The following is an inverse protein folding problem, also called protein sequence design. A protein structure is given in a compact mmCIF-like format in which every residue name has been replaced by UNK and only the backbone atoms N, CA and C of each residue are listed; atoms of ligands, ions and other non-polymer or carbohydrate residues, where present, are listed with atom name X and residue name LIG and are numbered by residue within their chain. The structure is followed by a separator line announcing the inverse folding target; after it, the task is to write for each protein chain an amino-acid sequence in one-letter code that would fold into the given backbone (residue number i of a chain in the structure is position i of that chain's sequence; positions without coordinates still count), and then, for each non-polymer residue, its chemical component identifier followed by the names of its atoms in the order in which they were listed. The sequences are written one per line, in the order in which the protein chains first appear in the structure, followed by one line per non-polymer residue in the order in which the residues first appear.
data_IF_952125193393
#
_entry.id   IF_952125193393
#
_cell.length_a   1.000
_cell.length_b   1.000
_cell.length_c   1.000
_cell.angle_alpha   90.00
_cell.angle_beta   90.00
_cell.angle_gamma   90.00
#
_symmetry.space_group_name_H-M   'P 1'
#
loop_
_entity.id
_entity.type
_entity.pdbx_description
1 polymer ?
#
# COMPACT_ATOMS: atom_id res chain seq x y z
N UNK A 1 -7.10 -8.22 -6.21
CA UNK A 1 -7.34 -6.96 -6.77
C UNK A 1 -8.53 -7.42 -8.22
N UNK A 2 -9.79 -6.54 -8.10
CA UNK A 2 -10.86 -6.71 -9.19
C UNK A 2 -10.56 -6.30 -10.19
N UNK A 3 -10.70 -7.06 -11.61
CA UNK A 3 -10.93 -6.58 -12.59
C UNK A 3 -11.24 -5.34 -12.67
N UNK A 4 -11.50 -4.29 -14.12
CA UNK A 4 -12.28 -3.62 -14.05
C UNK A 4 -13.67 -4.02 -13.93
N UNK A 5 -14.15 -4.87 -14.57
CA UNK A 5 -15.57 -5.29 -14.65
C UNK A 5 -15.70 -6.16 -13.22
N UNK A 6 -15.06 -6.58 -12.23
CA UNK A 6 -15.41 -6.58 -11.06
C UNK A 6 -15.12 -5.46 -10.24
N UNK A 7 -14.47 -4.84 -10.17
CA UNK A 7 -14.93 -3.35 -9.67
C UNK A 7 -16.27 -2.70 -10.04
N UNK A 8 -15.76 -2.22 -11.45
CA UNK A 8 -17.60 -1.98 -11.99
C UNK A 8 -18.70 -2.65 -10.94
N UNK A 9 -18.93 -3.69 -10.80
CA UNK A 9 -19.35 -4.65 -10.58
C UNK A 9 -19.25 -4.89 -9.03
N UNK A 10 -18.31 -4.46 -8.23
CA UNK A 10 -18.63 -3.73 -6.90
C UNK A 10 -18.84 -2.87 -6.27
N UNK A 11 -18.30 -1.48 -7.30
CA UNK A 11 -19.16 -0.51 -6.99
C UNK A 11 -20.66 -0.25 -7.77
N UNK A 12 -21.07 -1.17 -8.55
CA UNK A 12 -22.07 -1.66 -8.56
C UNK A 12 -23.36 -1.96 -7.44
N UNK A 13 -22.46 -3.27 -6.62
CA UNK A 13 -23.22 -3.68 -5.93
C UNK A 13 -22.83 -2.35 -4.38
N UNK A 14 -21.88 -1.83 -3.99
CA UNK A 14 -21.91 -0.74 -3.16
C UNK A 14 -22.83 0.13 -3.09
N UNK A 15 -23.34 1.17 -4.55
CA UNK A 15 -23.94 1.96 -4.75
C UNK A 15 -25.93 1.40 -4.35
N UNK A 16 -26.07 0.24 -4.87
CA UNK A 16 -27.28 -0.93 -4.23
C UNK A 16 -27.20 -0.68 -2.87
N UNK A 17 -26.33 -1.20 -1.87
CA UNK A 17 -25.88 -1.23 -0.75
C UNK A 17 -26.07 0.07 0.17
N UNK A 18 -26.01 0.85 -0.68
CA UNK A 18 -26.09 2.19 -0.13
C UNK A 18 -27.47 2.83 -0.06
N UNK A 19 -28.01 2.87 -1.38
CA UNK A 19 -29.15 2.86 -1.68
C UNK A 19 -30.19 2.18 -0.47
N UNK A 20 -29.77 0.93 -0.26
CA UNK A 20 -30.82 0.33 0.92
C UNK A 20 -30.55 0.74 1.76
N UNK A 21 -29.21 0.89 2.51
CA UNK A 21 -29.43 1.62 3.55
C UNK A 21 -30.19 3.10 3.81
N UNK A 22 -29.85 3.69 3.13
CA UNK A 22 -30.67 5.29 3.11
C UNK A 22 -31.66 4.91 3.09
N UNK A 23 -32.63 4.05 2.34
CA UNK A 23 -33.82 3.47 2.35
C UNK A 23 -34.79 3.20 3.46
N UNK A 24 -33.24 2.92 4.38
CA UNK A 24 -34.02 2.07 5.63
C UNK A 24 -33.85 3.53 6.74
N UNK A 25 -33.06 4.15 6.49
CA UNK A 25 -32.90 5.00 7.42
C UNK A 25 -33.68 6.34 7.03
N UNK A 26 -34.50 6.48 6.10
CA UNK A 26 -35.44 7.45 5.40
C UNK A 26 -36.69 6.38 6.00
N UNK A 27 -36.98 5.70 6.08
CA UNK A 27 -38.35 5.07 6.34
C UNK A 27 -38.09 4.97 8.12
N UNK A 28 -37.02 4.98 9.00
CA UNK A 28 -36.92 4.85 10.32
C UNK A 28 -37.55 6.13 11.15
N UNK A 29 -37.08 7.38 9.97
CA UNK A 29 -37.18 8.36 10.12
C UNK A 29 -39.00 9.12 10.29
N UNK A 30 -39.26 8.34 9.37
CA UNK A 30 -40.98 8.18 9.06
C UNK A 30 -41.41 7.55 10.24
N UNK A 31 -40.96 6.89 11.06
CA UNK A 31 -41.68 5.88 11.48
C UNK A 31 -41.53 6.24 13.04
N UNK A 32 -43.38 6.46 14.05
CA UNK A 32 -43.36 6.85 15.62
C UNK A 32 -42.64 5.38 16.19
N UNK A 33 -41.70 5.91 17.04
CA UNK A 33 -40.89 4.95 17.78
C UNK A 33 -41.27 4.91 18.78
N UNK A 34 -41.80 4.06 19.44
CA UNK A 34 -42.61 4.12 21.29
C UNK A 34 -41.11 3.73 22.07
N UNK A 35 -40.26 3.43 21.78
CA UNK A 35 -38.83 3.13 22.56
C UNK A 35 -37.67 4.14 21.79
N UNK A 36 -37.15 5.37 22.29
CA UNK A 36 -36.44 6.15 22.01
C UNK A 36 -34.78 5.71 22.11
N UNK A 37 -34.37 5.05 22.98
CA UNK A 37 -33.28 4.26 22.99
C UNK A 37 -32.92 3.27 22.19
N UNK A 38 -34.11 2.30 21.66
CA UNK A 38 -34.03 1.19 20.70
C UNK A 38 -33.76 2.38 19.24
N UNK A 39 -34.53 2.95 19.06
CA UNK A 39 -34.85 4.22 18.09
C UNK A 39 -33.24 4.91 17.56
N UNK A 40 -32.39 5.29 18.76
CA UNK A 40 -30.77 5.33 18.93
C UNK A 40 -30.35 5.05 18.40
N UNK A 41 -30.45 3.63 18.89
CA UNK A 41 -29.49 2.12 18.71
C UNK A 41 -29.67 1.65 17.20
N UNK A 42 -30.93 1.51 16.50
CA UNK A 42 -30.97 1.51 15.43
C UNK A 42 -30.55 2.18 14.17
N UNK A 43 -30.38 3.60 14.86
CA UNK A 43 -30.30 4.25 13.55
C UNK A 43 -28.85 4.64 13.87
N UNK A 44 -28.16 4.49 14.97
CA UNK A 44 -26.46 4.82 14.90
C UNK A 44 -25.84 3.45 14.31
N UNK A 45 -26.68 2.24 14.36
CA UNK A 45 -26.22 1.05 13.46
C UNK A 45 -26.30 1.39 12.14
N UNK A 46 -27.01 1.62 12.00
CA UNK A 46 -27.53 1.82 10.17
C UNK A 46 -26.70 3.13 9.76
N UNK A 47 -26.66 4.49 10.15
CA UNK A 47 -25.57 5.69 9.81
C UNK A 47 -23.96 4.76 10.67
N UNK A 48 -23.62 3.97 11.18
CA UNK A 48 -22.08 3.56 11.02
C UNK A 48 -22.03 3.13 9.52
N UNK A 49 -22.90 1.79 9.04
CA UNK A 49 -23.55 1.11 7.99
C UNK A 49 -23.29 1.63 6.80
N UNK A 50 -23.59 3.07 6.67
CA UNK A 50 -23.65 3.90 5.65
C UNK A 50 -22.06 4.30 5.10
N UNK A 51 -21.45 4.78 6.70
CA UNK A 51 -20.56 5.40 6.23
C UNK A 51 -19.09 4.18 6.31
N UNK A 52 -19.31 2.99 6.58
CA UNK A 52 -18.03 1.87 6.04
C UNK A 52 -19.01 1.21 4.43
N UNK A 53 -20.00 1.45 3.66
CA UNK A 53 -20.20 1.09 2.64
C UNK A 53 -19.88 2.59 2.10
N UNK A 54 -19.65 3.20 1.76
CA UNK A 54 -19.21 4.87 1.74
C UNK A 54 -18.16 4.58 1.43
N UNK A 55 -17.12 4.75 2.52
CA UNK A 55 -15.82 4.24 2.11
C UNK A 55 -15.22 3.24 1.28
N UNK A 56 -15.92 1.91 1.36
CA UNK A 56 -15.95 1.23 0.57
C UNK A 56 -15.91 1.55 -1.12
N UNK A 57 -17.06 2.61 -1.38
CA UNK A 57 -17.47 2.78 -2.73
C UNK A 57 -16.26 4.10 -3.14
N UNK A 58 -15.83 5.06 -1.84
CA UNK A 58 -14.71 5.61 -2.12
C UNK A 58 -13.81 5.13 -2.65
N UNK A 59 -12.97 3.87 -1.98
CA UNK A 59 -11.71 2.96 -1.78
C UNK A 59 -11.76 2.14 -3.54
N UNK A 60 -12.76 2.17 -3.78
CA UNK A 60 -13.14 1.14 -5.11
C UNK A 60 -13.14 2.09 -6.38
N UNK A 61 -13.78 3.20 -6.17
CA UNK A 61 -13.69 3.95 -6.92
C UNK A 61 -12.12 5.11 -7.36
N UNK A 62 -11.37 5.01 -6.36
CA UNK A 62 -10.00 5.11 -6.49
C UNK A 62 -9.20 4.35 -7.66
N UNK A 63 -9.20 3.17 -6.53
CA UNK A 63 -9.01 2.02 -7.50
C UNK A 63 -9.34 1.87 -8.50
N UNK A 64 -10.13 2.56 -9.24
CA UNK A 64 -10.99 2.16 -11.05
C UNK A 64 -10.17 3.63 -11.57
N UNK A 65 -10.07 4.45 -10.74
CA UNK A 65 -9.44 5.90 -11.43
C UNK A 65 -7.55 5.73 -11.67
N UNK A 66 -7.18 5.11 -10.83
CA UNK A 66 -5.75 4.84 -10.96
C UNK A 66 -5.12 3.77 -11.49
N UNK A 67 -5.99 2.87 -11.62
CA UNK A 67 -4.97 1.49 -12.56
C UNK A 67 -5.71 1.57 -13.84
N UNK A 68 -4.53 1.67 -14.81
CA UNK A 68 -4.30 1.91 -16.08
C UNK A 68 -4.88 0.62 -16.56
N UNK A 69 -6.00 0.41 -17.41
CA UNK A 69 -6.22 -1.31 -17.90
C UNK A 69 -5.53 -1.91 -18.76
N UNK A 70 -4.59 -1.46 -19.61
CA UNK A 70 -3.47 -2.17 -20.10
C UNK A 70 -2.37 -2.85 -19.30
N UNK A 71 -2.10 -2.24 -17.83
CA UNK A 71 -1.11 -2.70 -17.22
C UNK A 71 -1.86 -4.11 -16.49
N UNK A 72 -3.13 -3.73 -16.09
CA UNK A 72 -3.80 -5.04 -15.64
C UNK A 72 -3.89 -6.47 -16.45
N UNK A 73 -4.25 -5.79 -18.28
CA UNK A 73 -4.38 -7.19 -18.76
C UNK A 73 -3.80 -7.76 -19.38
N UNK A 74 -2.33 -7.21 -18.57
CA UNK A 74 -0.95 -8.20 -19.34
C UNK A 74 -0.56 -8.25 -17.55
N UNK A 75 -0.88 -8.17 -16.69
CA UNK A 75 -0.44 -8.85 -15.22
C UNK A 75 -1.55 -9.84 -14.51
N UNK A 76 -2.44 -9.62 -14.93
CA UNK A 76 -3.92 -10.18 -14.42
C UNK A 76 -3.32 -11.59 -14.38
N UNK A 77 -3.30 -12.63 -14.89
CA UNK A 77 -2.99 -13.93 -14.25
C UNK A 77 -1.79 -13.81 -12.89
N UNK A 78 -0.75 -13.47 -13.25
CA UNK A 78 0.29 -13.17 -12.15
C UNK A 78 -0.45 -12.62 -10.76
N UNK A 79 -1.17 -11.69 -11.06
CA UNK A 79 -1.58 -10.95 -10.02
C UNK A 79 -2.31 -11.33 -8.93
N UNK A 80 -3.47 -12.56 -9.53
CA UNK A 80 -3.82 -13.48 -8.73
C UNK A 80 -2.98 -14.26 -8.22
N UNK A 81 -2.10 -15.14 -8.23
CA UNK A 81 -0.99 -15.62 -8.21
C UNK A 81 -0.29 -14.68 -7.06
N UNK A 82 -0.19 -13.77 -7.18
CA UNK A 82 0.70 -12.97 -6.41
C UNK A 82 -0.32 -12.75 -4.80
N UNK A 83 -1.37 -12.54 -4.95
CA UNK A 83 -2.35 -12.41 -4.10
C UNK A 83 -2.81 -13.88 -3.38
N UNK A 84 -2.39 -15.12 -4.13
CA UNK A 84 -2.59 -16.24 -3.09
C UNK A 84 -2.38 -16.33 -1.51
N UNK A 85 -0.41 -15.72 -1.63
CA UNK A 85 -0.12 -15.29 -0.46
C UNK A 85 -0.35 -14.07 0.26
N UNK A 86 -1.36 -13.15 -0.26
CA UNK A 86 -1.47 -11.82 0.62
C UNK A 86 -2.21 -11.37 -0.44
N UNK A 87 -3.11 -10.80 0.86
CA UNK A 87 -4.24 -10.06 -0.32
C UNK A 87 -3.50 -8.14 -0.56
N UNK A 88 -3.69 -7.45 -1.42
CA UNK A 88 -3.70 -6.59 -1.87
C UNK A 88 -3.29 -5.30 -0.57
N UNK A 89 -3.80 -5.12 -0.02
CA UNK A 89 -4.47 -4.31 1.01
C UNK A 89 -3.19 -4.89 2.10
N UNK A 90 -2.32 -5.92 2.42
CA UNK A 90 -1.72 -6.56 2.81
C UNK A 90 -0.17 -6.49 2.65
N UNK A 91 0.02 -6.20 1.40
CA UNK A 91 1.31 -6.17 0.32
C UNK A 91 1.92 -5.00 0.64
N UNK A 92 2.88 -4.99 1.12
CA UNK A 92 4.47 -3.94 1.25
C UNK A 92 5.37 -3.86 0.18
N UNK A 93 5.63 -3.48 -0.62
CA UNK A 93 6.56 -3.37 -1.98
C UNK A 93 7.94 -2.31 -0.87
N UNK A 94 8.77 -3.14 -0.99
CA UNK A 94 9.82 -2.70 -0.68
C UNK A 94 11.10 -2.48 -2.01
N UNK A 95 11.28 -0.88 -2.52
CA UNK A 95 12.04 -0.84 -3.55
C UNK A 95 13.49 -0.58 -2.61
N UNK A 96 14.49 -1.02 -3.26
CA UNK A 96 15.64 -1.24 -2.59
C UNK A 96 16.91 -1.56 -4.13
N UNK A 97 18.12 -1.24 -3.65
CA UNK A 97 18.98 -1.74 -4.87
C UNK A 97 19.45 -3.23 -4.64
N UNK A 98 19.33 -3.48 -6.09
CA UNK A 98 19.96 -4.80 -5.75
C UNK A 98 21.54 -4.71 -5.83
N UNK A 99 22.45 -5.03 -4.67
CA UNK A 99 23.67 -4.20 -4.38
C UNK A 99 24.26 -6.02 -4.60
N UNK A 100 25.29 -5.78 -5.17
CA UNK A 100 26.67 -7.05 -5.46
C UNK A 100 26.89 -7.49 -4.11
N UNK A 101 26.72 -8.85 -4.44
CA UNK A 101 26.74 -9.76 -3.01
C UNK A 101 28.25 -10.03 -2.64
N UNK A 102 28.34 -9.74 -1.58
CA UNK A 102 29.93 -10.01 -0.68
C UNK A 102 30.69 -8.70 -0.74
N UNK A 103 30.01 -7.57 -1.04
CA UNK A 103 30.36 -6.07 -0.03
C UNK A 103 29.93 -6.58 1.26
N UNK A 104 30.87 -5.58 2.06
CA UNK A 104 30.10 -4.73 3.21
C UNK A 104 28.73 -3.62 3.16
N UNK A 105 28.91 -3.39 2.32
CA UNK A 105 27.96 -2.42 2.25
C UNK A 105 26.55 -3.12 1.65
N UNK A 106 26.50 -4.09 0.93
CA UNK A 106 25.73 -5.47 0.51
C UNK A 106 24.86 -5.64 1.57
N UNK A 107 26.03 -6.16 2.62
CA UNK A 107 25.11 -7.16 3.68
C UNK A 107 24.77 -5.84 4.26
N UNK A 108 25.07 -4.87 4.91
CA UNK A 108 24.45 -3.93 5.51
C UNK A 108 22.99 -3.27 4.90
N UNK A 109 22.60 -3.19 3.95
CA UNK A 109 21.72 -3.12 2.77
C UNK A 109 20.56 -4.15 3.46
N UNK A 110 21.29 -5.05 3.09
CA UNK A 110 20.35 -6.63 3.52
C UNK A 110 19.75 -6.75 4.61
N UNK A 111 20.90 -6.07 5.82
CA UNK A 111 19.88 -6.26 7.32
C UNK A 111 19.18 -4.80 7.36
N UNK A 112 19.60 -3.67 6.17
CA UNK A 112 18.16 -2.72 6.52
C UNK A 112 16.89 -3.57 6.29
N UNK A 113 17.35 -4.34 4.73
CA UNK A 113 15.91 -4.67 4.18
C UNK A 113 15.03 -5.60 5.28
N UNK A 114 16.19 -6.40 5.54
CA UNK A 114 15.79 -7.75 6.86
C UNK A 114 15.04 -6.64 8.34
N UNK A 115 15.30 -5.68 8.72
CA UNK A 115 14.66 -5.20 9.58
C UNK A 115 13.21 -4.27 8.62
N UNK A 116 12.95 -3.96 7.58
CA UNK A 116 12.22 -3.12 7.05
C UNK A 116 10.92 -4.55 7.46
N UNK A 117 11.39 -5.76 6.41
CA UNK A 117 10.81 -7.39 6.57
C UNK A 117 10.25 -6.98 7.78
N UNK A 118 11.16 -7.48 8.81
CA UNK A 118 10.49 -7.91 9.72
C UNK A 118 9.58 -7.55 10.90
N UNK A 119 9.64 -5.48 10.65
CA UNK A 119 8.62 -5.34 11.17
C UNK A 119 7.22 -4.92 10.49
N UNK A 120 7.27 -5.34 9.35
CA UNK A 120 5.55 -5.03 8.04
C UNK A 120 5.33 -6.18 8.65
N UNK A 121 6.11 -7.96 8.88
CA UNK A 121 5.37 -9.03 8.95
C UNK A 121 4.66 -8.75 10.48
N UNK A 122 5.88 -8.36 11.75
CA UNK A 122 5.25 -8.14 12.84
C UNK A 122 3.88 -6.97 12.86
N UNK A 123 3.80 -6.05 11.86
CA UNK A 123 2.44 -6.05 12.32
C UNK A 123 1.22 -6.22 11.28
N UNK A 124 1.47 -7.69 10.94
CA UNK A 124 0.33 -8.47 10.03
C UNK A 124 0.17 -8.01 8.26
N UNK A 125 1.38 -7.46 8.20
CA UNK A 125 1.33 -6.92 6.54
C UNK A 125 1.96 -7.99 6.04
N UNK A 126 2.72 -7.78 4.95
CA UNK A 126 3.41 -8.78 3.52
C UNK A 126 4.19 -8.50 3.10
N UNK A 127 5.66 -8.61 3.46
CA UNK A 127 6.78 -7.48 2.95
C UNK A 127 7.24 -8.20 1.41
N UNK A 128 7.40 -7.42 0.23
CA UNK A 128 7.64 -7.93 -1.02
C UNK A 128 8.94 -6.86 -1.50
N UNK A 129 9.85 -7.99 -1.98
CA UNK A 129 10.96 -7.67 -2.42
C UNK A 129 11.25 -8.06 -4.10
N UNK A 130 11.71 -7.40 -5.38
CA UNK A 130 11.02 -7.76 -6.54
C UNK A 130 12.37 -9.36 -6.63
N UNK A 131 13.11 -9.61 -5.97
CA UNK A 131 13.53 -10.73 -5.79
C UNK A 131 13.22 -12.08 -5.27
N UNK A 132 11.77 -12.05 -4.82
CA UNK A 132 11.50 -12.87 -3.75
C UNK A 132 10.92 -13.91 -4.55
N UNK A 133 10.14 -13.26 -5.79
CA UNK A 133 9.52 -14.43 -7.08
C UNK A 133 9.78 -13.86 -8.51
N UNK A 134 10.06 -14.65 -9.80
CA UNK A 134 10.30 -13.95 -10.92
C UNK A 134 8.44 -15.09 -11.56
N UNK A 135 7.84 -13.69 -11.45
CA UNK A 135 6.33 -14.14 -12.61
C UNK A 135 6.49 -13.62 -13.58
N UNK A 136 7.48 -12.65 -14.71
CA UNK A 136 7.81 -12.36 -15.87
C UNK A 136 9.36 -12.59 -16.04
N UNK A 137 9.91 -12.69 -17.63
CA UNK A 137 10.93 -12.72 -17.74
C UNK A 137 11.23 -11.75 -18.21
N UNK A 138 10.98 -10.34 -18.34
CA UNK A 138 11.31 -8.77 -18.06
C UNK A 138 11.05 -8.50 -16.73
N UNK A 139 12.24 -7.82 -16.74
CA UNK A 139 12.35 -7.63 -15.20
C UNK A 139 11.60 -6.37 -14.48
N UNK A 140 11.81 -5.72 -15.72
CA UNK A 140 10.42 -4.53 -15.68
C UNK A 140 8.86 -4.86 -15.07
N UNK A 141 7.94 -6.05 -15.87
CA UNK A 141 7.03 -6.14 -15.80
C UNK A 141 7.12 -6.93 -14.10
N UNK A 142 8.07 -7.66 -13.71
CA UNK A 142 8.32 -8.33 -12.32
C UNK A 142 7.69 -7.28 -11.39
N UNK A 143 9.10 -6.29 -11.87
CA UNK A 143 9.06 -4.85 -10.88
C UNK A 143 7.45 -4.18 -10.96
N UNK A 144 6.68 -3.86 -12.09
CA UNK A 144 5.57 -3.59 -12.15
C UNK A 144 4.66 -4.31 -11.39
N UNK A 145 4.46 -5.30 -11.37
CA UNK A 145 3.62 -6.42 -10.73
C UNK A 145 3.68 -6.21 -9.69
N UNK A 146 5.30 -5.67 -8.23
CA UNK A 146 4.69 -6.02 -7.35
C UNK A 146 4.29 -4.98 -6.88
N UNK A 147 4.66 -3.56 -7.49
CA UNK A 147 4.07 -2.46 -7.44
C UNK A 147 2.44 -2.65 -7.58
N UNK A 148 1.84 -2.98 -8.53
CA UNK A 148 0.43 -2.99 -8.85
C UNK A 148 -0.16 -4.13 -7.81
N UNK A 149 0.53 -5.18 -7.06
CA UNK A 149 0.58 -5.92 -6.12
C UNK A 149 0.24 -5.46 -4.83
N UNK A 150 0.44 -4.39 -4.54
CA UNK A 150 0.81 -3.75 -3.23
C UNK A 150 0.24 -2.30 -2.86
N UNK A 151 -0.16 -2.29 -1.77
CA UNK A 151 -1.17 -1.39 -1.32
C UNK A 151 -0.19 -0.04 -0.96
N UNK A 152 0.67 -0.76 -0.04
CA UNK A 152 1.73 0.18 0.33
C UNK A 152 3.14 -0.28 -0.21
N UNK A 153 3.69 0.89 0.12
CA UNK A 153 5.37 0.77 -0.38
C UNK A 153 6.49 1.48 0.56
N UNK A 154 7.76 1.12 0.30
CA UNK A 154 8.88 1.41 1.55
C UNK A 154 9.94 1.51 0.51
N UNK A 155 10.64 2.99 0.08
CA UNK A 155 11.21 3.45 -0.63
C UNK A 155 13.00 3.26 0.36
N UNK A 156 13.73 2.31 0.37
CA UNK A 156 14.62 2.71 0.50
C UNK A 156 15.84 3.35 0.02
N UNK A 157 16.25 4.52 0.71
CA UNK A 157 17.05 5.63 -0.02
C UNK A 157 18.74 5.17 0.65
N UNK A 158 19.66 5.03 -0.32
CA UNK A 158 21.03 5.19 0.47
C UNK A 158 22.06 5.53 -0.79
N UNK A 159 22.93 5.63 -0.29
CA UNK A 159 24.38 6.07 -1.29
C UNK A 159 25.63 5.37 -1.22
N UNK A 160 25.85 4.37 -0.32
CA UNK A 160 26.93 3.03 0.42
C UNK A 160 26.93 2.62 -0.36
N UNK A 161 25.89 2.12 -1.37
CA UNK A 161 26.60 0.53 -2.14
C UNK A 161 26.86 1.51 -3.42
N UNK A 162 26.99 2.57 -3.81
CA UNK A 162 26.75 3.16 -4.76
C UNK A 162 27.06 5.27 -5.09
N UNK A 163 27.64 5.86 -4.90
CA UNK A 163 26.95 7.25 -4.69
C UNK A 163 26.41 7.94 -5.67
N UNK A 164 25.14 7.53 -5.52
CA UNK A 164 24.30 8.01 -6.39
C UNK A 164 22.56 8.19 -6.10
N UNK A 165 21.50 9.10 -6.02
CA UNK A 165 20.45 8.15 -6.52
C UNK A 165 20.27 7.11 -7.64
N UNK A 166 19.77 5.66 -7.28
CA UNK A 166 18.91 4.63 -7.47
C UNK A 166 18.14 5.55 -8.19
N UNK A 167 18.29 5.39 -10.04
CA UNK A 167 17.48 5.15 -10.68
C UNK A 167 15.89 4.62 -10.85
N UNK A 168 16.22 3.54 -10.36
CA UNK A 168 15.19 2.26 -9.93
C UNK A 168 14.15 2.84 -9.12
N UNK A 169 14.75 2.63 -7.85
CA UNK A 169 14.05 3.22 -6.31
C UNK A 169 13.30 4.42 -6.79
N UNK A 170 13.53 5.18 -7.74
CA UNK A 170 13.08 6.88 -7.68
C UNK A 170 11.73 6.66 -8.53
N UNK A 171 12.15 5.95 -9.64
CA UNK A 171 11.23 5.65 -10.54
C UNK A 171 10.05 4.93 -9.65
N UNK A 172 10.28 3.46 -9.25
CA UNK A 172 9.21 2.70 -8.23
C UNK A 172 8.49 3.72 -7.33
N UNK A 173 9.16 4.53 -6.60
CA UNK A 173 8.46 5.63 -5.66
C UNK A 173 7.81 6.69 -6.20
N UNK A 174 8.29 6.92 -7.48
CA UNK A 174 7.20 7.85 -8.07
C UNK A 174 5.95 7.20 -8.79
N UNK A 175 6.28 6.04 -9.37
CA UNK A 175 4.97 5.32 -10.23
C UNK A 175 4.06 4.85 -8.94
N UNK A 176 4.51 4.25 -7.93
CA UNK A 176 3.28 4.17 -6.78
C UNK A 176 2.96 5.28 -5.98
N UNK A 177 3.35 6.86 -6.27
CA UNK A 177 3.08 7.81 -5.56
C UNK A 177 2.04 7.89 -6.78
N UNK A 178 2.08 8.56 -8.18
CA UNK A 178 1.14 8.54 -9.22
C UNK A 178 0.07 7.41 -8.97
N UNK A 179 0.29 6.53 -8.33
CA UNK A 179 -0.67 5.54 -8.40
C UNK A 179 -1.63 5.66 -7.25
N UNK A 180 -1.42 6.66 -6.43
CA UNK A 180 -2.35 6.98 -5.21
C UNK A 180 -1.65 5.94 -4.10
N UNK A 181 -0.58 5.64 -4.03
CA UNK A 181 -0.20 4.42 -3.17
C UNK A 181 0.27 5.23 -1.76
N UNK A 182 0.08 5.02 -0.68
CA UNK A 182 0.78 5.33 0.23
C UNK A 182 2.12 4.93 0.74
N UNK A 183 3.49 5.42 0.47
CA UNK A 183 4.69 5.45 0.42
C UNK A 183 5.69 6.12 1.52
N UNK A 184 6.04 5.09 1.95
CA UNK A 184 7.32 5.45 3.20
C UNK A 184 8.50 6.09 2.61
N UNK A 185 9.21 7.51 2.46
CA UNK A 185 10.40 6.96 1.74
C UNK A 185 11.35 6.82 3.49
N UNK A 186 12.57 5.84 3.30
CA UNK A 186 13.17 5.66 4.24
C UNK A 186 14.71 6.31 3.94
N UNK A 187 15.19 7.46 4.01
CA UNK A 187 16.37 7.83 3.67
C UNK A 187 17.68 7.69 4.85
N UNK A 188 18.88 7.13 4.22
CA UNK A 188 19.72 6.84 4.83
C UNK A 188 20.45 8.12 5.70
N UNK A 189 21.01 8.55 6.77
CA UNK A 189 20.79 10.45 7.30
C UNK A 189 22.10 10.90 6.62
N UNK A 190 22.81 10.15 5.92
CA UNK A 190 24.35 10.73 5.13
C UNK A 190 24.38 11.00 4.07
N UNK A 191 23.04 10.42 3.31
CA UNK A 191 22.66 10.40 2.01
C UNK A 191 22.52 12.15 1.30
N UNK A 192 23.21 12.19 0.66
CA UNK A 192 23.30 13.52 -0.15
C UNK A 192 23.10 13.91 -1.65
N UNK A 193 22.63 12.91 -2.20
CA UNK A 193 22.30 12.85 -3.39
C UNK A 193 20.45 13.59 -3.41
N UNK A 194 19.87 13.68 -2.74
CA UNK A 194 18.53 14.18 -2.56
C UNK A 194 18.32 15.46 -3.94
N UNK A 195 17.36 15.35 -4.75
CA UNK A 195 16.91 16.15 -5.79
C UNK A 195 15.52 17.15 -4.50
N UNK A 196 15.30 18.71 -5.37
CA UNK A 196 14.91 19.27 -4.75
C UNK A 196 13.33 19.33 -4.84
N UNK A 197 12.93 17.79 -5.71
CA UNK A 197 11.46 17.64 -5.60
C UNK A 197 10.95 16.59 -4.68
N UNK A 198 11.85 16.23 -4.42
CA UNK A 198 12.25 14.70 -3.03
C UNK A 198 12.15 15.25 -1.57
N UNK A 199 12.66 17.45 -1.14
CA UNK A 199 13.03 17.70 -0.35
C UNK A 199 11.81 18.32 0.64
N UNK A 200 10.31 18.22 0.22
CA UNK A 200 9.32 18.31 0.32
C UNK A 200 8.51 17.61 0.97
N UNK A 201 8.78 16.53 1.65
CA UNK A 201 7.57 15.40 1.45
C UNK A 201 8.24 14.66 3.28
N UNK A 202 7.14 13.74 3.89
CA UNK A 202 7.17 13.31 5.21
C UNK A 202 8.45 11.68 5.08
N UNK A 203 9.44 11.94 4.99
CA UNK A 203 10.52 11.56 4.94
C UNK A 203 11.28 10.90 6.32
N UNK A 204 11.03 9.65 6.41
CA UNK A 204 12.13 8.95 8.05
C UNK A 204 13.52 8.49 7.64
N UNK A 205 14.40 8.88 8.44
CA UNK A 205 15.96 8.89 8.20
C UNK A 205 16.08 7.52 9.49
N UNK A 206 17.50 7.03 8.39
CA UNK A 206 18.06 6.15 9.19
C UNK A 206 19.17 5.88 9.50
N UNK A 207 19.87 5.26 10.46
CA UNK A 207 20.98 5.49 10.84
C UNK A 207 21.91 3.66 10.05
N UNK A 208 22.97 3.76 9.37
CA UNK A 208 23.39 3.17 8.51
C UNK A 208 23.58 1.29 9.15
N UNK A 209 24.22 2.40 9.89
CA UNK A 209 24.94 0.96 11.06
C UNK A 209 24.38 0.98 12.02
N UNK A 210 23.31 1.42 12.84
CA UNK A 210 22.09 1.21 13.88
C UNK A 210 20.76 1.55 13.32
N UNK A 211 20.21 0.66 12.52
CA UNK A 211 18.70 1.09 11.35
C UNK A 211 17.76 0.80 12.28
N UNK A 212 17.56 -0.14 13.50
CA UNK A 212 16.53 -0.65 13.87
C UNK A 212 15.43 -0.07 14.14
N UNK A 213 15.83 1.35 15.07
CA UNK A 213 15.00 1.36 16.19
C UNK A 213 14.13 2.89 14.89
N UNK A 214 14.83 3.36 14.49
CA UNK A 214 14.40 4.29 13.34
C UNK A 214 13.55 3.85 12.49
N UNK A 215 13.72 2.78 11.54
CA UNK A 215 13.00 1.81 10.78
C UNK A 215 11.50 1.68 11.59
N UNK A 216 11.54 0.79 12.77
CA UNK A 216 10.35 0.76 13.54
C UNK A 216 9.63 1.60 13.54
N UNK A 217 9.60 3.21 14.45
CA UNK A 217 8.97 4.04 14.02
C UNK A 217 8.57 4.55 12.59
N UNK A 218 9.14 4.35 11.89
CA UNK A 218 8.97 4.87 10.66
C UNK A 218 7.62 4.46 9.75
N UNK A 219 7.90 2.80 10.18
CA UNK A 219 7.00 1.60 9.53
C UNK A 219 5.54 1.85 10.38
N UNK A 220 5.37 2.17 11.27
CA UNK A 220 4.72 2.66 12.06
C UNK A 220 3.66 3.46 11.62
N UNK A 221 4.39 4.72 11.48
CA UNK A 221 3.86 6.10 10.36
C UNK A 221 2.87 5.61 9.03
N UNK A 222 3.81 4.57 8.34
CA UNK A 222 3.04 4.24 7.05
C UNK A 222 2.07 2.84 7.16
N UNK A 223 2.43 2.26 8.51
CA UNK A 223 1.00 1.03 7.96
C UNK A 223 -0.28 1.11 9.45
N UNK A 224 -1.60 1.31 8.82
CA UNK A 224 -1.93 1.38 10.27
C UNK A 224 -2.82 0.27 11.60
N UNK A 225 -2.70 0.32 12.49
CA UNK A 225 -2.60 -0.66 13.50
C UNK A 225 -3.39 -1.62 13.04
N UNK A 226 -3.56 -3.31 12.87
CA UNK A 226 -4.51 -4.27 12.77
C UNK A 226 -4.80 -5.09 14.54
N UNK A 227 -5.63 -4.25 15.00
CA UNK A 227 -6.62 -4.35 16.12
C UNK A 227 -7.40 -5.87 15.48
#
# INVERSE_FOLDING_TARGET
MPTRSATIAEIQYLLDSQSESEAKLSKLNSDMFRDEALYAKYRGKLEQQLDEVRKDLDDALENYAFFPQRHYERHNRHLNEFWDDGKFEKNVFIMTRFAQPGTSDANALETVIEHVRDKVTAMGYIPRVASDKKYHDWLWDNVELYMLGSKYGVAILEDKCAQELNPNVAMEWGWMLGMGRKVLMLREQEFDQLRADWAGRLESTFDWNNPMDAIQGAIETLLPSTD
#
